data_IF_592718236533
#
_entry.id   IF_592718236533
#
_cell.length_a   1.000
_cell.length_b   1.000
_cell.length_c   1.000
_cell.angle_alpha   90.00
_cell.angle_beta   90.00
_cell.angle_gamma   90.00
#
_symmetry.space_group_name_H-M   'P 1'
#
loop_
_entity.id
_entity.type
_entity.pdbx_description
1 polymer ?
#
# COMPACT_ATOMS: atom_id res chain seq x y z
N UNK A 1 -4.94 8.71 -39.94
CA UNK A 1 -6.28 7.76 -39.74
C UNK A 1 -6.19 6.66 -38.37
N UNK A 2 -6.53 6.98 -37.21
CA UNK A 2 -6.68 5.81 -36.20
C UNK A 2 -8.67 6.01 -36.11
N UNK A 3 -8.65 5.00 -36.52
CA UNK A 3 -10.20 4.74 -36.33
C UNK A 3 -10.32 3.23 -35.55
N UNK A 4 -10.76 3.46 -34.60
CA UNK A 4 -11.38 2.05 -33.23
C UNK A 4 -10.35 1.70 -32.35
N UNK A 5 -9.85 2.87 -31.64
CA UNK A 5 -9.65 2.58 -30.34
C UNK A 5 -11.10 2.30 -29.49
N UNK A 6 -11.49 1.15 -29.00
CA UNK A 6 -12.80 0.82 -28.10
C UNK A 6 -12.62 2.31 -26.88
N UNK A 7 -13.95 2.71 -27.42
CA UNK A 7 -13.96 3.98 -26.52
C UNK A 7 -14.41 2.80 -25.02
N UNK A 8 -13.36 2.92 -23.87
CA UNK A 8 -12.91 2.34 -23.15
C UNK A 8 -14.30 2.47 -21.56
N UNK A 9 -14.85 1.39 -21.68
CA UNK A 9 -16.32 1.61 -20.79
C UNK A 9 -16.03 0.39 -20.12
N UNK A 10 -15.27 0.55 -18.40
CA UNK A 10 -15.45 -0.53 -17.64
C UNK A 10 -16.72 -0.80 -17.30
N UNK A 11 -17.37 -1.87 -17.63
CA UNK A 11 -18.96 -1.58 -17.88
C UNK A 11 -19.49 -1.33 -16.33
N UNK A 12 -20.73 -0.72 -16.57
CA UNK A 12 -21.07 -0.18 -15.82
C UNK A 12 -20.81 0.73 -14.49
N UNK A 13 -19.76 0.99 -14.41
CA UNK A 13 -19.37 1.66 -13.09
C UNK A 13 -18.60 2.94 -13.61
N UNK A 14 -19.00 3.53 -12.77
CA UNK A 14 -18.29 5.80 -13.11
C UNK A 14 -17.07 5.73 -12.23
N UNK A 15 -16.93 4.81 -12.03
CA UNK A 15 -15.48 4.77 -10.80
C UNK A 15 -14.71 3.42 -10.50
N UNK A 16 -14.15 3.33 -11.03
CA UNK A 16 -12.96 1.68 -10.50
C UNK A 16 -11.71 2.44 -9.28
N UNK A 17 -11.70 1.93 -8.53
CA UNK A 17 -10.75 1.79 -7.37
C UNK A 17 -10.38 0.50 -7.55
N UNK A 18 -8.85 0.50 -8.06
CA UNK A 18 -8.52 -0.99 -7.69
C UNK A 18 -7.14 -0.87 -6.90
N UNK A 19 -7.12 -1.89 -5.43
CA UNK A 19 -6.42 -1.78 -4.62
C UNK A 19 -5.49 -3.14 -5.24
N UNK A 20 -4.01 -2.86 -5.08
CA UNK A 20 -2.80 -4.09 -5.47
C UNK A 20 -2.03 -3.48 -4.03
N UNK A 21 -1.67 -4.81 -3.79
CA UNK A 21 -0.53 -5.08 -2.73
C UNK A 21 0.96 -5.84 -3.56
N UNK A 22 1.93 -5.45 -3.51
CA UNK A 22 3.12 -6.13 -4.10
C UNK A 22 3.23 -6.83 -2.73
N UNK A 23 3.02 -7.50 -3.46
CA UNK A 23 2.92 -9.24 -2.40
C UNK A 23 4.19 -10.26 -2.41
N UNK A 24 4.10 -11.16 -1.12
CA UNK A 24 5.50 -11.94 -0.61
C UNK A 24 5.93 -12.48 -1.72
N UNK A 25 5.42 -12.80 -2.91
CA UNK A 25 6.35 -13.53 -4.21
C UNK A 25 7.29 -12.59 -4.92
N UNK A 26 8.42 -13.24 -5.78
CA UNK A 26 8.96 -12.33 -6.46
C UNK A 26 7.90 -11.76 -7.49
N UNK A 27 6.93 -12.33 -8.22
CA UNK A 27 5.71 -12.17 -9.20
C UNK A 27 5.12 -10.64 -9.05
N UNK A 28 4.88 -11.21 -7.45
CA UNK A 28 3.85 -9.99 -6.41
C UNK A 28 4.71 -8.79 -6.37
N UNK A 29 5.71 -8.88 -6.05
CA UNK A 29 6.95 -7.46 -5.93
C UNK A 29 7.26 -6.87 -6.98
N UNK A 30 7.26 -7.42 -8.38
CA UNK A 30 7.64 -7.28 -9.52
C UNK A 30 6.57 -6.47 -10.70
N UNK A 31 5.24 -6.98 -10.45
CA UNK A 31 4.42 -5.96 -11.46
C UNK A 31 4.00 -4.85 -11.42
N UNK A 32 3.65 -4.49 -12.54
CA UNK A 32 3.24 -2.99 -12.84
C UNK A 32 1.61 -2.91 -13.03
N UNK A 33 1.00 -2.71 -12.18
CA UNK A 33 -0.56 -2.21 -12.80
C UNK A 33 -1.17 -1.39 -13.55
N UNK A 34 -0.03 -0.21 -13.62
CA UNK A 34 -0.36 0.73 -14.57
C UNK A 34 -0.03 -0.03 -16.00
N UNK A 35 0.76 -0.18 -16.54
CA UNK A 35 1.10 -1.63 -17.33
C UNK A 35 0.09 -1.92 -18.24
N UNK A 36 -0.84 -2.87 -17.20
CA UNK A 36 -1.55 -3.53 -17.37
C UNK A 36 -3.24 -2.93 -17.86
N UNK A 37 -3.41 -1.63 -16.94
CA UNK A 37 -4.38 -1.21 -17.36
C UNK A 37 -4.40 -0.19 -18.81
N UNK A 38 -3.09 0.19 -19.11
CA UNK A 38 -2.43 0.79 -20.36
C UNK A 38 -3.01 -0.31 -21.36
N UNK A 39 -2.55 -1.44 -21.05
CA UNK A 39 -2.59 -2.80 -22.29
C UNK A 39 -4.13 -2.93 -22.88
N UNK A 40 -5.11 -3.42 -20.80
CA UNK A 40 -6.46 -2.61 -21.53
C UNK A 40 -7.44 -1.43 -22.13
N UNK A 41 -6.06 -0.61 -22.31
CA UNK A 41 -7.07 0.56 -23.21
C UNK A 41 -7.81 1.19 -21.96
N UNK A 42 -7.05 1.36 -20.74
CA UNK A 42 -7.09 2.64 -20.02
C UNK A 42 -6.63 3.67 -20.42
N UNK A 43 -7.17 5.00 -20.28
CA UNK A 43 -6.40 6.25 -20.73
C UNK A 43 -5.18 6.67 -19.63
N UNK A 44 -4.25 6.92 -20.06
CA UNK A 44 -3.44 7.80 -18.91
C UNK A 44 -4.17 8.87 -18.14
N UNK A 45 -4.88 9.48 -18.73
CA UNK A 45 -4.89 10.69 -18.19
C UNK A 45 -6.52 10.49 -16.82
N UNK A 46 -7.13 9.36 -17.35
CA UNK A 46 -7.91 8.97 -16.09
C UNK A 46 -7.01 7.70 -15.26
N UNK A 47 -6.43 7.64 -15.01
CA UNK A 47 -5.21 6.90 -13.99
C UNK A 47 -4.84 7.59 -13.11
N UNK A 48 -4.90 7.52 -11.96
CA UNK A 48 -3.98 8.74 -10.82
C UNK A 48 -3.33 7.23 -10.09
N UNK A 49 -2.17 7.54 -9.91
CA UNK A 49 -1.33 6.26 -9.25
C UNK A 49 -0.93 6.64 -7.66
N UNK A 50 -2.00 5.91 -6.37
CA UNK A 50 -1.27 5.95 -5.16
C UNK A 50 -0.45 5.24 -4.58
N UNK A 51 0.50 5.58 -4.31
CA UNK A 51 1.69 5.06 -3.72
C UNK A 51 1.44 4.82 -1.88
N UNK A 52 0.93 3.84 -1.50
CA UNK A 52 1.34 3.77 0.19
C UNK A 52 2.12 3.12 0.90
N UNK A 53 3.18 3.26 1.31
CA UNK A 53 4.24 2.69 1.38
C UNK A 53 4.47 3.04 3.32
N UNK A 54 5.33 1.97 4.27
CA UNK A 54 5.57 1.67 5.02
C UNK A 54 7.09 1.78 5.24
N UNK A 55 7.75 1.56 6.94
CA UNK A 55 8.74 1.64 7.02
C UNK A 55 9.21 0.12 6.78
N UNK A 56 10.30 -0.31 6.17
CA UNK A 56 11.12 -1.55 5.32
C UNK A 56 11.12 -2.69 6.82
N UNK A 57 11.62 -2.06 7.99
CA UNK A 57 11.76 -3.02 8.92
C UNK A 57 10.44 -3.92 9.14
N UNK A 58 9.37 -2.61 9.71
CA UNK A 58 8.26 -2.93 10.14
C UNK A 58 7.50 -3.81 8.95
N UNK A 59 7.22 -3.34 8.17
CA UNK A 59 7.41 -4.49 6.74
C UNK A 59 7.21 -5.74 6.69
N UNK A 60 8.65 -5.49 6.53
CA UNK A 60 9.69 -7.08 6.50
C UNK A 60 8.64 -7.96 7.85
N UNK A 61 8.98 -7.23 8.78
CA UNK A 61 8.41 -8.10 10.46
C UNK A 61 6.72 -8.46 10.08
N UNK A 62 6.15 -7.68 9.46
CA UNK A 62 5.02 -7.67 9.26
C UNK A 62 4.91 -9.22 8.13
N UNK A 63 5.67 -9.01 7.40
CA UNK A 63 5.17 -10.06 6.11
C UNK A 63 6.04 -11.51 6.81
N UNK A 64 6.58 -11.40 7.65
CA UNK A 64 7.20 -12.67 8.05
C UNK A 64 5.99 -12.66 8.87
N UNK A 65 5.68 -12.22 10.11
CA UNK A 65 4.17 -12.96 10.81
C UNK A 65 3.44 -13.26 9.80
N UNK A 66 2.84 -13.35 8.91
CA UNK A 66 1.60 -13.08 7.99
C UNK A 66 1.97 -14.32 7.22
N UNK A 67 3.51 -14.85 6.21
CA UNK A 67 3.71 -15.24 5.21
C UNK A 67 4.38 -16.42 5.89
N UNK A 68 5.58 -16.34 6.72
CA UNK A 68 6.34 -17.39 7.04
C UNK A 68 5.95 -18.74 7.03
N UNK A 69 4.60 -18.94 7.43
CA UNK A 69 4.04 -20.89 7.44
C UNK A 69 4.17 -21.10 5.89
N UNK A 70 4.26 -20.28 4.58
CA UNK A 70 5.01 -20.92 2.90
C UNK A 70 6.02 -19.75 2.82
N UNK A 71 6.85 -19.38 3.34
CA UNK A 71 7.34 -18.86 2.52
C UNK A 71 9.02 -18.39 3.74
N UNK A 72 10.49 -18.67 3.23
CA UNK A 72 11.28 -18.71 4.46
C UNK A 72 11.82 -16.76 4.57
N UNK A 73 11.79 -16.30 5.73
CA UNK A 73 12.07 -14.96 6.28
C UNK A 73 13.12 -14.67 5.31
N UNK A 74 14.33 -15.37 5.02
CA UNK A 74 15.00 -14.76 3.81
C UNK A 74 13.99 -14.21 2.96
N UNK A 75 13.45 -15.24 2.09
CA UNK A 75 12.57 -14.59 0.29
C UNK A 75 11.55 -13.76 1.13
N UNK A 76 10.96 -13.20 1.97
CA UNK A 76 9.95 -12.87 2.29
C UNK A 76 10.63 -11.06 2.81
N UNK A 77 12.03 -10.67 3.14
CA UNK A 77 12.72 -9.71 3.49
C UNK A 77 13.30 -9.40 2.35
N UNK A 78 13.87 -10.28 1.19
CA UNK A 78 14.38 -10.01 -0.14
C UNK A 78 13.15 -9.63 -1.28
N UNK A 79 11.95 -10.09 -0.97
CA UNK A 79 10.68 -9.96 -1.69
C UNK A 79 10.29 -8.34 -1.36
N UNK A 80 10.09 -7.87 0.12
CA UNK A 80 10.33 -6.99 0.59
C UNK A 80 10.78 -5.68 0.09
N UNK A 81 12.11 -5.89 0.04
CA UNK A 81 12.97 -4.83 -0.33
C UNK A 81 12.79 -4.25 -2.13
N UNK A 82 12.38 -5.93 -2.44
CA UNK A 82 12.32 -5.63 -4.16
C UNK A 82 11.13 -4.83 -4.58
N UNK A 83 10.09 -4.60 -3.77
CA UNK A 83 8.81 -3.95 -3.50
C UNK A 83 9.18 -2.87 -3.56
N UNK A 84 10.69 -2.16 -2.62
CA UNK A 84 10.32 -0.75 -2.50
C UNK A 84 10.81 -0.33 -4.00
N UNK A 85 12.10 -1.36 -4.64
CA UNK A 85 12.17 -0.81 -5.77
C UNK A 85 11.39 -0.52 -6.87
N UNK A 86 10.32 -1.74 -6.72
CA UNK A 86 9.42 -1.94 -7.75
C UNK A 86 8.54 -0.65 -7.81
N UNK A 87 7.86 -0.07 -6.16
CA UNK A 87 7.53 1.20 -6.27
C UNK A 87 8.15 2.17 -6.67
N UNK A 88 9.01 2.30 -6.63
CA UNK A 88 10.02 3.65 -6.99
C UNK A 88 10.16 3.65 -8.28
N UNK A 89 10.50 2.24 -9.36
CA UNK A 89 9.86 2.35 -10.69
C UNK A 89 9.46 2.12 -11.38
N UNK A 90 7.51 1.95 -10.78
CA UNK A 90 6.59 2.24 -11.14
C UNK A 90 5.86 3.49 -11.38
N UNK A 91 6.67 4.30 -10.02
CA UNK A 91 5.94 5.99 -9.70
C UNK A 91 6.70 6.77 -10.94
N UNK A 92 8.52 6.15 -11.22
CA UNK A 92 8.82 6.89 -12.13
C UNK A 92 8.71 6.75 -13.29
N UNK A 93 8.18 5.37 -13.70
CA UNK A 93 6.73 5.04 -15.30
C UNK A 93 6.09 5.75 -15.19
N UNK A 94 4.90 6.11 -13.86
CA UNK A 94 4.28 6.75 -14.11
C UNK A 94 4.35 8.59 -14.61
N UNK A 95 5.39 8.96 -14.07
CA UNK A 95 5.37 10.21 -14.07
C UNK A 95 6.23 10.31 -15.63
N UNK A 96 6.89 9.87 -16.23
CA UNK A 96 7.48 9.38 -17.78
C UNK A 96 6.47 9.80 -18.55
N UNK A 97 5.25 9.12 -18.16
CA UNK A 97 3.93 8.91 -19.40
C UNK A 97 3.12 10.05 -18.93
N UNK A 98 2.94 10.86 -18.08
CA UNK A 98 2.24 11.94 -17.31
C UNK A 98 1.31 11.60 -17.04
N UNK A 99 1.32 10.37 -16.15
CA UNK A 99 0.49 9.72 -15.10
C UNK A 99 0.48 10.31 -13.59
N UNK A 100 -0.71 11.03 -13.14
CA UNK A 100 -0.50 12.15 -11.72
C UNK A 100 -0.48 11.03 -10.86
N UNK A 101 0.56 10.69 -9.81
CA UNK A 101 1.10 10.10 -8.80
C UNK A 101 0.86 10.90 -7.29
N UNK A 102 0.24 10.12 -6.32
CA UNK A 102 0.27 10.89 -4.83
C UNK A 102 0.73 9.70 -4.19
N UNK A 103 1.60 10.47 -3.14
CA UNK A 103 2.49 9.32 -2.17
C UNK A 103 1.94 9.40 -0.77
N UNK A 104 1.61 8.26 0.06
CA UNK A 104 1.76 8.31 1.32
C UNK A 104 2.43 7.51 2.01
N UNK A 105 3.21 7.97 3.09
CA UNK A 105 3.29 6.94 4.06
C UNK A 105 3.32 6.31 5.54
N UNK A 106 3.13 5.54 6.02
CA UNK A 106 1.80 5.51 7.36
C UNK A 106 1.95 5.62 8.37
N UNK A 107 3.43 6.38 8.39
CA UNK A 107 3.69 7.55 9.42
C UNK A 107 3.01 8.80 9.64
N UNK A 108 2.70 9.17 8.53
CA UNK A 108 1.67 10.15 8.36
C UNK A 108 0.45 10.40 9.10
N UNK A 109 -0.01 8.94 9.70
CA UNK A 109 -1.54 8.98 10.32
C UNK A 109 -0.89 9.01 12.32
N UNK A 110 0.77 8.67 12.39
CA UNK A 110 1.43 8.68 13.78
C UNK A 110 1.50 10.17 13.99
N UNK A 111 2.12 10.98 12.93
CA UNK A 111 2.39 12.29 12.94
C UNK A 111 1.57 13.97 13.03
N UNK A 112 -0.01 13.02 12.48
CA UNK A 112 -0.53 14.02 12.24
C UNK A 112 -2.21 13.50 12.42
N UNK A 113 -3.16 14.25 13.09
CA UNK A 113 -4.63 13.69 13.23
C UNK A 113 -5.04 13.32 11.86
N UNK A 114 -5.47 11.97 11.79
CA UNK A 114 -5.86 11.05 10.33
C UNK A 114 -7.15 11.83 9.96
N UNK A 115 -7.93 11.96 10.28
CA UNK A 115 -8.91 12.84 9.47
C UNK A 115 -8.28 14.44 8.50
N UNK A 116 -7.38 14.44 9.05
CA UNK A 116 -6.83 15.98 8.29
C UNK A 116 -5.97 15.16 6.99
N UNK A 117 -4.68 14.14 7.12
CA UNK A 117 -4.19 13.57 6.34
C UNK A 117 -5.03 13.05 4.99
N UNK A 118 -6.18 11.83 5.51
CA UNK A 118 -7.10 11.56 4.57
C UNK A 118 -7.90 13.01 4.05
N UNK A 119 -8.47 13.81 4.03
CA UNK A 119 -8.93 14.57 3.95
C UNK A 119 -8.19 15.52 2.82
N UNK A 120 -6.87 15.68 2.98
CA UNK A 120 -5.62 16.05 2.16
C UNK A 120 -5.36 15.15 1.09
N UNK A 121 -5.36 14.03 1.65
CA UNK A 121 -5.03 13.48 0.10
C UNK A 121 -6.54 12.94 -0.79
N UNK A 122 -7.63 13.01 -0.33
CA UNK A 122 -8.80 13.35 -1.10
C UNK A 122 -9.10 14.09 -1.85
N UNK A 123 -8.64 15.60 -1.50
CA UNK A 123 -8.54 16.50 -1.90
C UNK A 123 -7.41 16.32 -2.82
N UNK A 124 -6.26 15.49 -2.69
CA UNK A 124 -4.73 15.87 -3.72
C UNK A 124 -5.26 14.74 -5.13
N UNK A 125 -6.13 13.99 -4.84
CA UNK A 125 -6.58 12.57 -5.72
C UNK A 125 -7.76 13.24 -6.56
N UNK A 126 -8.20 14.34 -5.89
CA UNK A 126 -9.53 14.98 -6.85
C UNK A 126 -10.96 14.81 -6.55
N UNK A 127 -11.01 14.15 -5.44
CA UNK A 127 -12.30 13.50 -4.68
C UNK A 127 -12.90 14.46 -3.25
N UNK A 128 -12.96 15.73 -3.25
CA UNK A 128 -13.60 16.73 -2.40
C UNK A 128 -14.22 15.48 -1.42
N UNK A 129 -13.86 15.19 0.28
CA UNK A 129 -15.05 14.63 0.91
C UNK A 129 -15.00 15.66 1.78
N UNK A 130 -16.55 15.30 2.51
CA UNK A 130 -16.55 15.94 3.75
C UNK A 130 -15.90 15.25 5.34
N UNK A 131 -15.81 16.68 6.37
CA UNK A 131 -15.28 15.97 6.94
C UNK A 131 -16.12 14.37 8.06
N UNK A 132 -17.45 14.54 7.42
CA UNK A 132 -18.29 13.31 8.28
C UNK A 132 -17.66 11.59 7.07
N UNK A 133 -17.12 11.78 6.52
CA UNK A 133 -16.42 11.04 5.61
C UNK A 133 -15.28 9.95 6.37
N UNK A 134 -14.67 10.66 7.74
CA UNK A 134 -13.49 10.12 8.46
C UNK A 134 -14.38 10.33 9.79
N UNK A 135 -15.58 9.78 10.50
CA UNK A 135 -16.05 10.01 11.77
C UNK A 135 -17.36 9.15 11.40
N UNK A 136 -17.70 8.48 12.59
CA UNK A 136 -18.89 8.16 12.99
C UNK A 136 -19.09 6.56 12.24
N UNK A 137 -17.46 6.29 11.96
CA UNK A 137 -17.53 4.68 11.37
C UNK A 137 -17.78 3.60 11.86
N UNK A 138 -19.17 2.90 12.15
CA UNK A 138 -18.70 1.56 12.32
C UNK A 138 -18.30 0.57 11.81
N UNK A 139 -18.86 -0.48 12.64
CA UNK A 139 -17.89 -1.95 12.33
C UNK A 139 -18.74 -2.47 11.20
N UNK A 140 -18.36 -2.66 10.04
CA UNK A 140 -18.76 -3.26 8.62
C UNK A 140 -19.27 -4.63 9.00
N UNK A 141 -20.68 -4.79 8.36
CA UNK A 141 -20.66 -6.31 8.19
C UNK A 141 -19.61 -7.22 7.80
N UNK A 142 -19.45 -8.31 8.61
CA UNK A 142 -18.05 -9.32 8.32
C UNK A 142 -18.03 -9.49 6.74
N UNK A 143 -16.72 -9.32 6.14
CA UNK A 143 -16.82 -9.22 4.65
C UNK A 143 -17.58 -11.01 4.09
N UNK A 144 -18.21 -11.54 5.25
CA UNK A 144 -18.69 -13.12 4.26
C UNK A 144 -20.02 -12.74 4.47
N UNK A 145 -20.73 -11.98 5.52
CA UNK A 145 -22.18 -11.52 4.87
C UNK A 145 -22.97 -10.90 3.63
N UNK A 146 -24.25 -11.70 3.63
CA UNK A 146 -25.48 -10.66 2.65
C UNK A 146 -25.53 -9.09 2.27
N UNK A 147 -25.19 -8.99 1.50
CA UNK A 147 -25.49 -7.67 0.86
C UNK A 147 -24.46 -6.52 1.15
N UNK A 148 -23.17 -7.25 0.60
CA UNK A 148 -21.83 -6.29 0.62
C UNK A 148 -21.28 -5.44 -0.64
N UNK A 149 -20.56 -4.31 -0.92
CA UNK A 149 -19.75 -4.44 -2.13
C UNK A 149 -18.72 -4.57 -2.07
N UNK A 150 -17.92 -5.61 -1.44
CA UNK A 150 -16.32 -6.51 -1.54
C UNK A 150 -16.38 -7.38 -2.09
N UNK A 151 -15.93 -7.31 -3.63
CA UNK A 151 -16.01 -8.96 -4.52
C UNK A 151 -15.05 -9.43 -4.33
N UNK A 152 -14.57 -10.76 -3.96
CA UNK A 152 -13.38 -11.03 -3.96
C UNK A 152 -13.25 -12.06 -4.40
N UNK A 153 -12.05 -12.43 -5.82
CA UNK A 153 -12.09 -13.24 -6.21
C UNK A 153 -11.30 -14.22 -5.87
N UNK A 154 -11.55 -16.05 -6.00
CA UNK A 154 -11.54 -17.15 -5.21
C UNK A 154 -9.72 -16.73 -5.04
N UNK A 155 -9.40 -17.24 -4.08
CA UNK A 155 -7.88 -16.64 -4.17
C UNK A 155 -7.21 -18.53 -3.85
N UNK A 156 -5.71 -19.10 -4.15
CA UNK A 156 -5.88 -20.01 -3.76
C UNK A 156 -5.28 -20.32 -2.13
N UNK A 157 -5.57 -21.59 -2.16
CA UNK A 157 -5.86 -22.19 -0.59
C UNK A 157 -5.00 -21.77 0.35
N UNK A 158 -3.37 -21.68 -0.22
CA UNK A 158 -2.03 -20.82 0.71
C UNK A 158 -2.83 -19.88 1.41
N UNK A 159 -3.60 -19.10 0.77
CA UNK A 159 -4.15 -18.00 1.36
C UNK A 159 -4.94 -17.98 2.40
N UNK A 160 -5.85 -19.11 2.48
CA UNK A 160 -6.98 -19.15 3.13
C UNK A 160 -6.63 -19.65 4.34
N UNK A 161 -5.47 -20.27 4.71
CA UNK A 161 -5.76 -20.88 6.58
C UNK A 161 -5.64 -20.07 7.69
N UNK A 162 -5.53 -18.89 7.23
CA UNK A 162 -5.69 -17.38 8.24
C UNK A 162 -6.35 -16.77 7.63
N UNK A 163 -7.59 -16.29 6.83
CA UNK A 163 -8.28 -15.27 6.34
C UNK A 163 -8.87 -15.09 7.41
N UNK A 164 -9.56 -15.85 8.59
CA UNK A 164 -10.25 -14.54 9.54
C UNK A 164 -9.43 -14.11 10.32
N UNK A 165 -8.21 -14.67 10.43
CA UNK A 165 -7.35 -13.41 11.78
C UNK A 165 -6.61 -11.78 10.66
N UNK A 166 -6.53 -12.29 9.48
CA UNK A 166 -6.09 -11.55 8.76
C UNK A 166 -7.03 -9.73 8.47
N UNK A 167 -8.33 -10.27 8.81
CA UNK A 167 -9.34 -9.37 8.68
C UNK A 167 -9.94 -9.01 10.39
N UNK A 168 -9.56 -9.77 11.16
CA UNK A 168 -9.80 -9.52 12.51
C UNK A 168 -10.25 -7.71 12.74
N UNK A 169 -8.91 -6.92 13.00
CA UNK A 169 -8.13 -6.15 13.13
C UNK A 169 -9.34 -5.12 12.50
N UNK A 170 -10.01 -5.13 10.64
CA UNK A 170 -10.12 -4.47 10.56
C UNK A 170 -11.96 -4.25 10.80
N UNK A 171 -11.97 -5.80 10.60
CA UNK A 171 -13.49 -5.86 11.31
C UNK A 171 -13.79 -5.25 12.43
N UNK A 172 -12.92 -4.91 13.67
CA UNK A 172 -13.04 -4.20 14.76
C UNK A 172 -13.20 -2.77 14.83
N UNK A 173 -12.01 -2.28 13.72
CA UNK A 173 -12.00 -0.86 13.23
C UNK A 173 -13.16 0.18 13.13
N UNK A 174 -12.92 1.09 14.04
CA UNK A 174 -14.26 2.49 13.77
C UNK A 174 -13.12 3.28 14.24
N UNK A 175 -12.22 3.45 12.93
CA UNK A 175 -11.51 4.39 12.54
C UNK A 175 -10.14 4.16 11.81
N UNK A 176 -9.33 5.32 11.45
CA UNK A 176 -7.92 5.01 11.34
C UNK A 176 -6.93 5.03 12.28
N UNK A 177 -6.29 4.05 12.43
CA UNK A 177 -5.65 4.12 13.62
C UNK A 177 -3.78 3.45 13.67
N UNK A 178 -2.83 4.53 13.44
CA UNK A 178 -1.18 3.90 13.84
C UNK A 178 -0.93 2.90 13.78
N UNK A 179 -0.69 1.67 13.96
CA UNK A 179 0.06 0.36 14.72
C UNK A 179 1.32 0.84 14.43
N UNK A 180 2.48 0.98 15.45
CA UNK A 180 3.74 0.97 15.62
C UNK A 180 4.03 -0.35 15.38
N UNK A 181 5.32 -1.17 15.14
CA UNK A 181 5.71 -2.08 15.14
C UNK A 181 6.98 -2.03 16.14
N UNK A 182 6.78 -2.38 17.20
CA UNK A 182 7.66 -2.30 18.48
C UNK A 182 9.14 -3.01 18.14
N UNK A 183 10.40 -2.36 18.58
CA UNK A 183 11.51 -2.88 18.59
C UNK A 183 12.03 -4.17 18.58
N UNK A 184 11.09 -5.02 19.82
CA UNK A 184 11.50 -6.28 20.29
C UNK A 184 10.73 -7.07 19.49
N UNK A 185 9.87 -7.07 18.69
CA UNK A 185 9.03 -7.39 17.82
C UNK A 185 9.92 -7.82 16.70
N UNK A 186 10.24 -6.38 15.95
CA UNK A 186 11.43 -6.55 14.82
C UNK A 186 12.78 -7.55 15.06
N UNK A 187 13.25 -7.75 15.98
CA UNK A 187 14.33 -8.34 16.92
C UNK A 187 14.53 -9.89 16.50
N UNK A 188 12.72 -9.62 17.29
CA UNK A 188 12.39 -11.17 17.74
C UNK A 188 12.15 -12.20 15.90
N UNK A 189 11.61 -10.93 15.44
CA UNK A 189 11.65 -11.65 13.62
C UNK A 189 12.53 -11.70 12.72
N UNK A 190 13.39 -10.31 12.95
CA UNK A 190 14.15 -10.48 12.40
C UNK A 190 15.73 -10.82 12.20
N UNK A 191 16.58 -11.58 12.45
CA UNK A 191 17.97 -12.00 12.50
C UNK A 191 18.72 -11.03 12.27
N UNK A 192 19.50 -10.69 13.11
CA UNK A 192 20.92 -9.26 12.47
C UNK A 192 20.97 -9.47 11.63
N UNK A 193 21.72 -10.58 10.63
CA UNK A 193 22.11 -10.74 9.36
C UNK A 193 20.71 -10.11 8.28
N UNK A 194 19.08 -10.20 8.72
CA UNK A 194 18.41 -9.85 7.71
C UNK A 194 18.10 -8.40 8.22
N UNK A 195 18.66 -7.54 9.38
CA UNK A 195 18.20 -6.52 9.68
C UNK A 195 19.57 -5.74 9.05
N UNK A 196 20.95 -6.14 8.97
CA UNK A 196 21.80 -5.73 8.16
C UNK A 196 21.42 -5.32 7.09
N UNK A 197 20.69 -6.66 6.30
CA UNK A 197 20.77 -6.43 5.03
C UNK A 197 19.70 -5.35 5.00
N UNK A 198 18.80 -5.22 5.37
CA UNK A 198 17.47 -3.86 5.01
C UNK A 198 18.52 -2.54 5.78
N UNK A 199 19.24 -2.92 6.32
CA UNK A 199 20.00 -1.65 6.19
C UNK A 199 20.84 -1.32 5.04
N UNK A 200 21.30 -1.91 4.85
CA UNK A 200 22.61 -1.44 4.02
C UNK A 200 21.30 -1.35 2.21
N UNK A 201 20.12 -2.27 2.65
CA UNK A 201 19.88 -1.74 1.22
C UNK A 201 19.26 -0.06 1.22
N UNK A 202 18.85 -0.37 -0.32
CA UNK A 202 18.19 1.35 -0.89
C UNK A 202 16.86 1.33 -0.17
N UNK A 203 16.36 0.33 -0.20
CA UNK A 203 14.92 0.58 0.62
C UNK A 203 14.44 1.41 1.78
N UNK A 204 15.28 1.82 2.79
CA UNK A 204 15.55 2.70 3.39
C UNK A 204 15.13 4.21 2.81
N UNK A 205 16.11 4.31 1.85
CA UNK A 205 16.60 5.53 1.41
C UNK A 205 15.14 5.59 0.29
N UNK A 206 14.40 4.89 -0.49
CA UNK A 206 13.42 4.74 -1.08
C UNK A 206 12.03 5.36 -0.34
N UNK A 207 12.14 4.63 1.05
CA UNK A 207 11.53 5.28 2.63
C UNK A 207 11.47 6.77 2.41
N UNK A 208 12.24 7.07 2.64
CA UNK A 208 13.12 8.39 3.24
C UNK A 208 12.65 9.45 1.78
N UNK A 209 12.53 8.96 0.67
CA UNK A 209 12.29 9.63 -0.47
C UNK A 209 10.54 9.58 -0.54
N UNK A 210 10.15 8.43 -0.48
CA UNK A 210 8.98 8.71 -0.25
C UNK A 210 8.15 9.68 0.79
N UNK A 211 8.81 9.79 2.18
CA UNK A 211 8.41 10.32 3.28
C UNK A 211 7.84 11.90 2.51
N UNK A 212 9.21 12.48 1.93
CA UNK A 212 9.71 13.69 1.41
C UNK A 212 8.47 13.73 0.61
N UNK A 213 8.46 12.58 -1.17
CA UNK A 213 7.34 12.98 -1.34
C UNK A 213 5.94 13.10 -0.91
N UNK A 214 5.15 12.59 0.43
CA UNK A 214 4.49 12.70 1.29
C UNK A 214 3.99 13.86 1.79
N UNK A 215 5.42 14.70 2.45
CA UNK A 215 5.56 15.99 2.59
C UNK A 215 4.99 17.01 1.74
N UNK A 216 5.80 16.68 0.39
CA UNK A 216 5.04 17.56 -0.86
C UNK A 216 3.12 17.41 -1.32
N UNK A 217 3.27 16.21 -1.27
CA UNK A 217 2.07 15.97 -2.20
C UNK A 217 0.84 16.44 -0.93
N UNK A 218 1.06 16.27 -0.03
CA UNK A 218 -0.03 16.92 1.45
C UNK A 218 -0.17 18.06 2.17
N UNK A 219 1.52 18.30 2.53
CA UNK A 219 1.34 19.71 2.59
C UNK A 219 1.31 19.62 4.13
N UNK A 220 2.16 18.13 4.82
CA UNK A 220 2.42 17.58 6.41
C UNK A 220 3.45 17.27 6.70
N UNK A 221 3.72 17.39 7.69
CA UNK A 221 4.96 17.11 8.39
C UNK A 221 5.35 15.98 8.52
N UNK A 222 6.05 14.58 8.62
CA UNK A 222 6.67 13.37 9.11
C UNK A 222 7.56 13.00 9.64
N UNK A 223 8.03 12.74 11.10
CA UNK A 223 8.76 13.04 11.43
C UNK A 223 9.87 11.17 10.93
N UNK A 224 11.22 11.30 10.70
CA UNK A 224 11.62 10.49 10.31
C UNK A 224 12.59 10.02 11.68
N UNK A 225 11.72 9.13 12.43
CA UNK A 225 12.79 8.40 13.33
C UNK A 225 13.96 7.74 13.14
N UNK A 226 14.80 8.03 13.39
CA UNK A 226 15.78 6.82 13.26
C UNK A 226 15.78 5.58 14.17
N UNK A 227 15.93 4.21 13.10
CA UNK A 227 16.26 3.01 14.31
C UNK A 227 16.63 3.05 14.88
N UNK A 228 17.14 4.09 15.99
CA UNK A 228 18.95 3.82 16.99
C UNK A 228 18.57 2.40 17.25
N UNK A 229 19.80 1.85 17.24
CA UNK A 229 19.92 0.66 18.35
C UNK A 229 19.29 -0.76 17.48
N UNK A 230 18.71 -1.05 16.30
CA UNK A 230 18.11 -2.12 15.50
C UNK A 230 19.83 -2.93 15.54
#
# INVERSE_FOLDING_TARGET
MHKNAPHFRIANAEFVFVKETLGPTTNAASFNPIKILLAAGVPAEKIHFLVIARDPFATATSWIEQFAHFETRENLVRTCLLSYESIQNIKQYAVSIGIRTTTIVYDAWRDNVPAVVVQKLFTRIGYPSSRSAFSGWVPLKKMEAAGKNIYSIPQPDIYDRNLKSYYEKVNKSTGITYYNKPLNVIREKLSPALIEQIAQSRALQIYRELTQATELDLGIKIELIPMIGL
#
